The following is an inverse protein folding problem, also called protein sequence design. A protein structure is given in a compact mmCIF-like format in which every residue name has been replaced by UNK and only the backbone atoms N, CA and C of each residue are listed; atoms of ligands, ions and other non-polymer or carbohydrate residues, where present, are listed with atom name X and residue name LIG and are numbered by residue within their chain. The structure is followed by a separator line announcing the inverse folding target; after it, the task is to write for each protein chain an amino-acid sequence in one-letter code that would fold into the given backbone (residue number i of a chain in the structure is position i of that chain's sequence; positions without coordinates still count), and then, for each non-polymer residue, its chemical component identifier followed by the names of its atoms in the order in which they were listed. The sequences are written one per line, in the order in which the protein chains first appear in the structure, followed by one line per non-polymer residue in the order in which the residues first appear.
data_IF_561470877738
#
_entry.id   IF_561470877738
#
_cell.length_a   1.000
_cell.length_b   1.000
_cell.length_c   1.000
_cell.angle_alpha   90.00
_cell.angle_beta   90.00
_cell.angle_gamma   90.00
#
_symmetry.space_group_name_H-M   'P 1'
#
loop_
_entity.id
_entity.type
_entity.pdbx_description
1 polymer ?
#
# COMPACT_ATOMS: atom_id res chain seq x y z
N UNK A 1 -12.08 -10.62 -1.83
CA UNK A 1 -11.94 -9.31 -2.79
C UNK A 1 -11.29 -8.32 -1.81
N UNK A 2 -11.06 -7.67 -2.74
CA UNK A 2 -10.63 -6.31 -1.79
C UNK A 2 -11.55 -4.74 -1.93
N UNK A 3 -12.89 -5.34 -2.58
CA UNK A 3 -13.35 -4.30 -2.86
C UNK A 3 -13.62 -3.16 -3.70
N UNK A 4 -12.47 -3.39 -4.60
CA UNK A 4 -12.43 -2.54 -5.48
C UNK A 4 -13.33 -3.00 -6.54
N UNK A 5 -13.96 -1.39 -7.42
CA UNK A 5 -14.41 -1.75 -8.73
C UNK A 5 -13.55 -1.87 -9.79
N UNK A 6 -13.54 -2.83 -10.59
CA UNK A 6 -13.06 -2.67 -11.68
C UNK A 6 -13.21 -2.06 -12.98
N UNK A 7 -12.78 -1.26 -13.91
CA UNK A 7 -13.28 -0.22 -14.87
C UNK A 7 -13.50 -0.86 -16.38
N UNK A 8 -12.18 -1.42 -16.47
CA UNK A 8 -12.02 -2.53 -17.72
C UNK A 8 -10.95 -3.16 -17.59
N UNK A 9 -10.80 -3.87 -18.56
CA UNK A 9 -9.89 -5.17 -18.51
C UNK A 9 -9.07 -4.82 -20.14
N UNK A 10 -7.89 -5.53 -19.87
CA UNK A 10 -7.18 -5.65 -20.92
C UNK A 10 -6.12 -6.95 -20.73
N UNK A 11 -6.94 -7.96 -21.97
CA UNK A 11 -5.90 -9.29 -21.85
C UNK A 11 -5.55 -10.10 -22.84
N UNK A 12 -4.92 -10.77 -23.04
CA UNK A 12 -4.64 -12.00 -24.27
C UNK A 12 -5.91 -12.98 -24.66
N UNK A 13 -6.57 -12.99 -25.45
CA UNK A 13 -7.87 -13.75 -26.22
C UNK A 13 -8.01 -15.02 -25.08
N UNK A 14 -7.18 -15.79 -25.43
CA UNK A 14 -6.60 -16.67 -24.92
C UNK A 14 -7.50 -16.87 -23.07
N UNK A 15 -7.33 -15.66 -22.51
CA UNK A 15 -7.58 -15.70 -20.77
C UNK A 15 -9.12 -15.19 -20.56
N UNK A 16 -10.22 -14.87 -21.68
CA UNK A 16 -11.63 -14.74 -21.63
C UNK A 16 -12.07 -16.62 -20.70
N UNK A 17 -11.84 -17.13 -22.02
CA UNK A 17 -12.57 -18.37 -21.38
C UNK A 17 -11.67 -19.66 -20.53
N UNK A 18 -10.50 -18.98 -19.62
CA UNK A 18 -9.73 -19.38 -18.61
C UNK A 18 -9.59 -18.54 -17.38
N UNK A 19 -8.53 -17.45 -17.19
CA UNK A 19 -8.30 -17.08 -15.82
C UNK A 19 -9.36 -15.87 -15.46
N UNK A 20 -9.71 -15.68 -16.27
CA UNK A 20 -10.62 -14.30 -16.80
C UNK A 20 -12.15 -14.48 -16.54
N UNK A 21 -12.55 -16.00 -16.34
CA UNK A 21 -13.89 -16.33 -16.39
C UNK A 21 -14.64 -16.04 -15.65
N UNK A 22 -14.31 -16.22 -14.37
CA UNK A 22 -15.29 -16.06 -13.24
C UNK A 22 -15.60 -14.76 -12.81
N UNK A 23 -14.02 -13.54 -13.56
CA UNK A 23 -14.37 -12.46 -12.99
C UNK A 23 -14.72 -11.67 -13.86
N UNK A 24 -14.98 -12.20 -15.46
CA UNK A 24 -16.01 -11.73 -16.32
C UNK A 24 -17.60 -11.83 -16.17
N UNK A 25 -17.86 -13.07 -15.41
CA UNK A 25 -18.97 -13.79 -14.88
C UNK A 25 -19.76 -12.85 -13.73
N UNK A 26 -18.77 -12.05 -12.81
CA UNK A 26 -19.21 -11.32 -11.89
C UNK A 26 -19.73 -10.44 -11.92
N UNK A 27 -18.67 -9.88 -13.10
CA UNK A 27 -18.95 -8.27 -13.89
C UNK A 27 -19.48 -7.76 -15.01
N UNK A 28 -20.65 -8.14 -15.17
CA UNK A 28 -20.71 -8.39 -16.59
C UNK A 28 -20.94 -7.09 -17.61
N UNK A 29 -20.89 -5.72 -16.88
CA UNK A 29 -20.67 -4.44 -17.32
C UNK A 29 -19.57 -3.95 -17.49
N UNK A 30 -18.35 -5.03 -16.77
CA UNK A 30 -16.66 -4.37 -17.21
C UNK A 30 -16.33 -4.43 -18.98
N UNK A 31 -16.07 -3.14 -19.45
CA UNK A 31 -15.29 -3.46 -20.93
C UNK A 31 -14.15 -4.01 -20.51
N UNK A 32 -14.13 -4.84 -22.02
CA UNK A 32 -12.82 -6.17 -21.42
C UNK A 32 -11.88 -5.60 -23.31
N UNK A 33 -11.12 -5.16 -23.19
CA UNK A 33 -9.93 -5.13 -24.24
C UNK A 33 -9.75 -6.45 -24.59
N UNK A 34 -9.71 -6.78 -25.72
CA UNK A 34 -8.55 -7.89 -25.90
C UNK A 34 -7.56 -8.26 -27.33
N UNK A 35 -6.54 -8.59 -27.65
CA UNK A 35 -5.16 -8.52 -28.17
C UNK A 35 -4.39 -9.67 -28.48
N UNK A 36 -3.28 -9.69 -29.57
CA UNK A 36 -2.69 -10.96 -29.47
C UNK A 36 -1.61 -10.27 -28.25
N UNK A 37 -0.78 -10.61 -28.20
CA UNK A 37 0.10 -10.51 -26.97
C UNK A 37 1.46 -9.77 -27.43
N UNK A 38 1.74 -9.65 -29.33
CA UNK A 38 2.39 -8.66 -29.36
C UNK A 38 1.71 -7.56 -29.67
N UNK A 39 0.49 -7.28 -29.72
CA UNK A 39 0.05 -5.90 -30.00
C UNK A 39 -0.27 -5.50 -28.72
N UNK A 40 -0.45 -6.33 -27.65
CA UNK A 40 -0.63 -6.24 -26.38
C UNK A 40 0.79 -5.60 -25.55
N UNK A 41 1.81 -6.40 -26.27
CA UNK A 41 3.11 -5.58 -25.68
C UNK A 41 3.68 -4.12 -26.22
N UNK A 42 3.36 -3.75 -27.47
CA UNK A 42 3.32 -2.78 -28.54
C UNK A 42 2.39 -1.66 -27.26
N UNK A 43 1.76 -1.90 -26.91
CA UNK A 43 0.42 -1.05 -26.21
C UNK A 43 0.97 -0.80 -24.81
N UNK A 44 1.66 -1.69 -23.97
CA UNK A 44 1.61 -1.60 -22.75
C UNK A 44 3.08 -0.91 -22.17
N UNK A 45 4.23 -1.40 -23.69
CA UNK A 45 5.54 -0.73 -23.67
C UNK A 45 6.34 -2.39 -22.93
N UNK A 46 5.76 -3.43 -22.31
CA UNK A 46 6.19 -4.68 -21.89
C UNK A 46 5.55 -5.70 -22.42
N UNK A 47 5.92 -7.28 -22.27
CA UNK A 47 5.42 -8.05 -22.38
C UNK A 47 4.34 -8.58 -20.98
N UNK A 48 3.24 -8.52 -21.18
CA UNK A 48 2.45 -8.84 -20.31
C UNK A 48 2.46 -10.33 -19.62
N UNK A 49 3.18 -10.41 -18.23
CA UNK A 49 3.66 -11.85 -17.74
C UNK A 49 2.73 -12.47 -17.14
N UNK A 50 1.55 -11.92 -17.40
CA UNK A 50 0.54 -13.21 -16.78
C UNK A 50 -0.64 -12.48 -17.61
N UNK A 51 -0.98 -11.65 -18.39
CA UNK A 51 -1.55 -11.50 -19.29
C UNK A 51 -2.82 -10.93 -19.24
N UNK A 52 -3.08 -10.60 -18.26
CA UNK A 52 -3.71 -9.58 -17.49
C UNK A 52 -3.99 -8.52 -16.78
N UNK A 53 -4.20 -7.04 -17.32
CA UNK A 53 -4.40 -5.31 -16.81
C UNK A 53 -5.69 -5.63 -16.54
N UNK A 54 -5.71 -5.07 -15.02
CA UNK A 54 -7.14 -4.48 -14.56
C UNK A 54 -7.01 -2.66 -14.15
N UNK A 55 -7.81 -1.63 -14.76
CA UNK A 55 -8.15 -0.57 -14.45
C UNK A 55 -9.36 -0.78 -12.98
N UNK A 56 -8.82 -0.09 -12.08
CA UNK A 56 -9.86 -0.27 -11.35
C UNK A 56 -10.38 1.26 -10.72
N UNK A 57 -11.55 1.26 -10.35
CA UNK A 57 -11.51 2.67 -9.00
C UNK A 57 -10.44 2.80 -8.01
N UNK A 58 -10.11 3.93 -7.69
CA UNK A 58 -10.13 3.98 -6.85
C UNK A 58 -10.88 3.73 -5.59
N UNK A 59 -10.43 3.44 -4.20
CA UNK A 59 -11.35 3.22 -3.24
C UNK A 59 -11.79 4.59 -2.56
N UNK A 60 -12.46 4.85 -2.17
CA UNK A 60 -12.65 6.19 -0.95
C UNK A 60 -11.55 6.20 0.34
N UNK A 61 -10.55 6.54 0.81
CA UNK A 61 -9.70 6.11 1.59
C UNK A 61 -10.59 6.88 3.28
N UNK A 62 -10.04 6.12 4.25
CA UNK A 62 -11.40 6.37 5.81
C UNK A 62 -10.32 7.45 6.48
N UNK A 63 -11.00 8.58 6.81
CA UNK A 63 -9.85 9.95 7.91
C UNK A 63 -8.86 8.81 8.30
N UNK A 64 -7.78 9.32 9.05
CA UNK A 64 -6.85 9.25 10.51
C UNK A 64 -7.15 9.00 11.37
N UNK A 65 -8.65 9.51 11.57
CA UNK A 65 -9.37 9.40 12.99
C UNK A 65 -10.13 7.75 12.79
N UNK A 66 -10.63 7.38 11.85
CA UNK A 66 -11.57 6.29 11.27
C UNK A 66 -10.44 5.10 11.67
N UNK A 67 -9.38 5.19 11.06
CA UNK A 67 -7.99 4.20 10.86
C UNK A 67 -7.57 4.00 11.85
N UNK A 68 -7.25 5.04 12.84
CA UNK A 68 -6.92 5.05 14.14
C UNK A 68 -7.64 4.30 15.20
N UNK A 69 -8.66 4.71 15.76
CA UNK A 69 -9.58 4.43 16.55
C UNK A 69 -9.46 3.23 17.16
N UNK A 70 -9.15 2.42 17.25
CA UNK A 70 -9.03 0.87 17.17
C UNK A 70 -7.40 0.15 17.20
N UNK A 71 -7.09 1.11 16.36
CA UNK A 71 -5.42 0.87 16.28
C UNK A 71 -4.38 0.58 17.66
N UNK A 72 -3.75 -0.28 17.70
CA UNK A 72 -2.66 -0.10 18.54
C UNK A 72 -1.14 0.24 18.09
N UNK A 73 -0.72 -0.39 16.76
CA UNK A 73 0.32 -0.81 16.01
C UNK A 73 0.33 0.13 14.64
N UNK A 74 0.74 1.34 14.46
CA UNK A 74 1.05 2.00 13.35
C UNK A 74 2.24 1.75 12.11
N UNK A 75 2.53 1.99 11.60
CA UNK A 75 3.39 2.62 10.77
C UNK A 75 3.30 3.61 9.78
N UNK A 76 4.13 4.71 9.95
CA UNK A 76 4.03 5.83 9.01
C UNK A 76 5.36 5.78 8.11
N UNK A 77 4.81 6.13 7.24
CA UNK A 77 5.27 6.42 5.61
C UNK A 77 5.98 7.75 5.72
N UNK A 78 7.20 8.20 5.96
CA UNK A 78 7.90 9.25 5.59
C UNK A 78 8.50 9.87 4.48
N UNK A 79 8.03 10.60 3.18
CA UNK A 79 8.91 10.74 2.08
C UNK A 79 9.60 9.40 1.62
N UNK A 80 9.15 8.67 1.70
CA UNK A 80 9.67 7.06 0.61
C UNK A 80 9.34 7.09 -0.75
N UNK A 81 10.17 7.80 -1.53
CA UNK A 81 9.88 7.72 -2.83
C UNK A 81 9.55 6.66 -4.00
N UNK A 82 10.69 5.67 -3.66
CA UNK A 82 10.47 4.34 -4.54
C UNK A 82 8.87 3.18 -4.11
N UNK A 83 8.61 2.57 -4.65
CA UNK A 83 7.65 2.20 -5.23
C UNK A 83 7.85 0.46 -4.27
N UNK A 84 8.65 0.02 -4.34
CA UNK A 84 8.88 -1.38 -4.20
C UNK A 84 9.46 -1.12 -2.31
N UNK A 85 10.06 -0.17 -1.83
CA UNK A 85 10.04 0.30 -0.49
C UNK A 85 8.64 0.24 -0.31
N UNK A 86 7.67 1.35 -0.72
CA UNK A 86 6.07 1.04 0.19
C UNK A 86 5.36 -0.28 0.34
N UNK A 87 5.91 -0.91 -1.27
CA UNK A 87 5.17 -2.46 -1.29
C UNK A 87 5.72 -3.26 -0.76
N UNK A 88 7.04 -2.96 -0.03
CA UNK A 88 7.78 -4.06 1.06
C UNK A 88 7.36 -3.83 2.22
N UNK A 89 7.00 -2.61 2.69
CA UNK A 89 6.63 -1.90 4.44
C UNK A 89 5.00 -2.70 4.25
N UNK A 90 4.25 -2.13 3.28
CA UNK A 90 3.30 -2.85 3.50
C UNK A 90 3.06 -4.55 3.48
N UNK A 91 3.83 -5.12 2.68
CA UNK A 91 3.65 -6.23 2.99
C UNK A 91 4.41 -6.94 4.10
N UNK A 92 5.66 -6.10 4.82
CA UNK A 92 5.83 -6.33 6.15
C UNK A 92 4.99 -6.13 7.50
N UNK A 93 4.27 -5.10 7.14
CA UNK A 93 3.41 -4.41 8.06
C UNK A 93 1.94 -5.29 8.38
N UNK A 94 1.47 -6.04 7.27
CA UNK A 94 0.68 -7.13 6.92
C UNK A 94 1.05 -8.67 8.03
N UNK A 95 2.57 -9.22 7.69
CA UNK A 95 2.67 -10.35 7.99
C UNK A 95 3.60 -9.78 9.56
N UNK A 96 3.22 -8.58 10.12
CA UNK A 96 3.59 -8.60 11.51
C UNK A 96 2.30 -8.03 12.50
N UNK A 97 1.58 -8.03 11.57
CA UNK A 97 0.06 -7.70 12.42
C UNK A 97 0.03 -6.10 12.95
N UNK A 98 0.68 -5.47 11.89
CA UNK A 98 0.41 -3.80 11.97
C UNK A 98 -0.84 -3.76 11.70
N UNK A 99 -1.77 -2.80 12.50
CA UNK A 99 -3.34 -2.42 12.51
C UNK A 99 -3.69 -1.87 11.18
N UNK A 100 -2.75 -0.41 11.10
CA UNK A 100 -2.79 0.24 10.12
C UNK A 100 -2.04 0.65 9.25
N UNK A 101 -1.52 1.60 7.93
CA UNK A 101 -0.42 2.36 7.60
C UNK A 101 -1.11 3.75 7.32
N UNK A 102 -0.23 4.57 7.83
CA UNK A 102 -0.39 6.36 7.83
C UNK A 102 0.64 6.49 6.52
N UNK A 103 0.24 7.11 5.30
CA UNK A 103 0.96 7.51 4.48
C UNK A 103 1.27 9.04 4.00
N UNK A 104 2.38 9.32 4.12
CA UNK A 104 2.80 10.90 3.78
C UNK A 104 2.30 11.59 2.65
N UNK A 105 2.03 12.59 2.14
CA UNK A 105 1.91 12.85 0.71
C UNK A 105 3.26 12.94 -0.12
N UNK A 106 4.17 13.10 0.61
CA UNK A 106 5.58 13.08 -0.14
C UNK A 106 6.12 11.41 -0.56
N UNK A 107 5.12 10.19 -0.40
CA UNK A 107 5.78 9.39 -0.46
C UNK A 107 5.08 8.61 -1.87
N UNK A 108 5.43 7.95 -3.06
CA UNK A 108 5.02 6.57 -3.44
C UNK A 108 3.97 6.52 -3.70
N UNK A 109 2.71 6.72 -4.57
CA UNK A 109 1.59 5.94 -4.19
C UNK A 109 1.85 4.60 -4.17
N UNK A 110 0.78 4.56 -2.98
CA UNK A 110 0.14 2.38 -2.33
C UNK A 110 0.08 1.78 -3.90
N UNK A 111 -0.96 2.76 -4.45
CA UNK A 111 -1.84 2.05 -5.76
C UNK A 111 -1.40 1.87 -6.96
N UNK A 112 0.33 2.39 -7.22
CA UNK A 112 0.91 2.37 -7.96
C UNK A 112 1.36 0.95 -8.40
N UNK A 113 1.51 0.74 -10.33
CA UNK A 113 1.68 -0.74 -9.88
C UNK A 113 2.29 -1.38 -9.66
N UNK A 114 3.92 -1.08 -9.21
CA UNK A 114 5.12 -1.37 -8.63
C UNK A 114 5.03 -1.68 -7.53
N UNK A 115 4.09 -0.80 -6.71
CA UNK A 115 4.05 -0.92 -4.98
C UNK A 115 2.46 -2.05 -4.65
N UNK A 116 2.15 -2.14 -5.89
CA UNK A 116 0.55 -3.47 -5.70
C UNK A 116 1.25 -4.18 -5.56
N UNK A 117 2.46 -4.42 -6.65
CA UNK A 117 2.88 -5.82 -6.78
C UNK A 117 3.68 -6.21 -5.94
N UNK A 118 4.59 -5.59 -5.71
CA UNK A 118 5.26 -5.72 -4.56
C UNK A 118 4.59 -6.21 -3.31
N UNK A 119 3.83 -5.13 -2.82
CA UNK A 119 3.34 -5.50 -1.75
C UNK A 119 3.11 -7.06 -1.81
N UNK A 120 2.55 -7.82 -2.81
CA UNK A 120 1.97 -9.20 -2.83
C UNK A 120 0.13 -8.48 -2.49
N UNK A 121 -0.62 -7.94 -2.92
CA UNK A 121 -1.81 -7.22 -3.04
C UNK A 121 -1.99 -6.79 -1.47
N UNK A 122 -1.27 -6.71 -0.41
CA UNK A 122 -1.46 -6.55 1.06
C UNK A 122 -1.98 -5.24 1.27
N UNK A 123 -1.75 -3.94 0.36
CA UNK A 123 -2.46 -3.16 0.00
C UNK A 123 -3.72 -2.98 0.35
N UNK A 124 -4.32 -3.96 -0.21
CA UNK A 124 -5.92 -3.95 -0.57
C UNK A 124 -6.23 -4.56 1.25
N UNK A 125 -5.65 -5.14 1.33
CA UNK A 125 -6.05 -5.80 2.85
C UNK A 125 -5.59 -5.13 4.40
N UNK A 126 -4.89 -4.44 4.24
CA UNK A 126 -4.19 -3.43 5.63
C UNK A 126 -4.86 -2.35 5.48
N UNK A 127 -5.72 -1.68 6.58
CA UNK A 127 -6.40 -0.39 6.44
C UNK A 127 -5.25 0.18 5.88
N UNK A 128 -5.29 2.10 5.23
CA UNK A 128 -4.48 2.73 4.90
C UNK A 128 -5.10 3.87 4.72
N UNK A 129 -4.44 5.15 4.68
CA UNK A 129 -4.75 6.37 4.20
C UNK A 129 -3.68 7.81 4.59
N UNK A 130 -4.04 8.50 3.44
CA UNK A 130 -2.95 9.62 3.71
C UNK A 130 -3.07 10.19 5.06
N UNK A 131 -1.89 10.94 5.79
CA UNK A 131 -1.89 11.64 6.59
C UNK A 131 -0.86 12.95 5.99
N UNK A 132 -1.03 14.34 6.68
CA UNK A 132 -0.48 15.47 6.28
C UNK A 132 0.67 15.43 6.87
N UNK A 133 1.34 16.13 6.73
CA UNK A 133 3.13 16.33 6.85
C UNK A 133 3.38 16.73 8.28
N UNK A 134 2.39 16.22 9.56
CA UNK A 134 2.26 16.08 10.97
C UNK A 134 2.41 15.04 11.45
N UNK A 135 3.01 14.32 11.71
CA UNK A 135 3.13 13.05 13.15
C UNK A 135 2.78 13.21 14.10
N UNK A 136 3.17 15.05 14.61
CA UNK A 136 2.42 15.23 15.98
C UNK A 136 1.02 15.27 16.53
N UNK A 137 0.03 14.80 15.39
CA UNK A 137 -1.67 14.56 15.34
C UNK A 137 -1.32 13.02 16.24
N UNK A 138 -0.63 12.38 15.68
CA UNK A 138 -0.88 11.02 16.34
C UNK A 138 -0.84 10.90 17.80
N UNK A 139 -0.32 12.16 18.37
CA UNK A 139 0.17 12.06 20.19
C UNK A 139 -1.42 12.54 20.73
N UNK A 140 -2.04 13.31 19.90
CA UNK A 140 -3.52 13.60 20.06
C UNK A 140 -4.08 12.63 20.39
N UNK A 141 -3.78 11.76 19.16
CA UNK A 141 -5.13 10.25 19.31
C UNK A 141 -4.34 9.00 20.08
N UNK A 142 -3.47 9.46 21.05
CA UNK A 142 -3.07 8.90 21.89
C UNK A 142 -1.40 7.97 21.76
N UNK A 143 -0.95 7.70 20.49
CA UNK A 143 0.21 7.11 20.01
C UNK A 143 1.63 7.96 20.64
N UNK A 144 2.16 6.65 21.16
CA UNK A 144 3.75 7.33 21.41
C UNK A 144 4.06 6.98 19.88
N UNK A 145 4.68 8.30 19.35
CA UNK A 145 5.78 7.84 17.96
C UNK A 145 7.21 7.98 18.36
N UNK A 146 7.72 6.77 17.60
CA UNK A 146 9.11 6.63 17.74
C UNK A 146 9.37 6.35 16.02
N UNK A 147 10.58 7.17 15.73
CA UNK A 147 11.20 7.13 14.62
C UNK A 147 12.35 6.41 14.23
N UNK A 148 12.61 5.34 13.14
CA UNK A 148 13.35 4.43 12.56
C UNK A 148 14.44 5.15 12.00
N UNK A 149 15.13 5.75 12.71
CA UNK A 149 16.73 5.99 13.07
C UNK A 149 17.95 5.79 12.88
N UNK A 150 18.59 5.98 12.49
CA UNK A 150 20.44 5.89 12.79
C UNK A 150 20.49 6.83 13.63
N UNK A 151 20.75 7.45 14.84
CA UNK A 151 21.08 8.32 15.81
C UNK A 151 21.86 7.84 16.80
N UNK A 152 23.00 8.50 17.66
CA UNK A 152 23.67 8.24 18.63
C UNK A 152 23.20 7.65 19.54
N UNK A 153 21.58 8.33 19.92
CA UNK A 153 20.62 8.32 21.05
C UNK A 153 19.53 7.66 20.87
N UNK A 154 19.64 6.94 19.92
CA UNK A 154 18.84 5.81 19.49
C UNK A 154 18.67 4.52 20.31
N UNK A 155 17.18 4.11 20.81
CA UNK A 155 16.92 3.22 21.31
C UNK A 155 16.64 1.27 20.63
N UNK A 156 16.89 0.80 20.94
CA UNK A 156 16.97 -0.63 20.41
C UNK A 156 15.48 -1.05 20.49
N UNK A 157 15.54 -1.65 19.32
CA UNK A 157 13.18 -1.78 18.69
C UNK A 157 12.48 -2.28 19.91
N UNK A 158 13.52 -3.36 20.62
CA UNK A 158 12.91 -4.32 21.94
C UNK A 158 13.35 -3.36 23.32
N UNK A 159 13.71 -2.54 23.20
CA UNK A 159 13.19 -0.88 24.54
C UNK A 159 11.91 -1.30 24.95
N UNK A 160 12.20 -1.36 26.36
CA UNK A 160 11.13 -1.85 27.34
C UNK A 160 10.11 -0.92 27.07
N UNK A 161 10.40 0.69 27.09
CA UNK A 161 9.56 1.80 27.21
C UNK A 161 8.45 1.83 25.88
N UNK A 162 9.05 1.41 24.64
CA UNK A 162 8.63 0.68 23.40
C UNK A 162 7.71 -0.14 23.57
N UNK A 163 7.81 -1.23 24.05
CA UNK A 163 7.07 -2.38 24.07
C UNK A 163 6.39 -2.03 25.01
N UNK A 164 6.26 -1.93 25.96
CA UNK A 164 5.07 -1.18 27.20
C UNK A 164 4.21 -0.46 26.46
N UNK A 165 4.10 0.19 25.12
CA UNK A 165 3.37 1.18 24.72
C UNK A 165 2.30 0.44 24.76
N UNK A 166 0.94 1.24 24.64
CA UNK A 166 -0.41 1.03 24.46
C UNK A 166 -0.78 1.15 23.26
N UNK A 167 -0.28 1.85 22.96
CA UNK A 167 -0.24 2.61 21.45
C UNK A 167 0.98 3.34 20.91
N UNK A 168 1.55 2.67 19.68
CA UNK A 168 2.60 2.96 19.08
C UNK A 168 2.83 3.00 17.53
N UNK A 169 3.18 4.17 17.21
CA UNK A 169 3.33 4.37 15.52
C UNK A 169 5.04 4.77 15.51
N UNK A 170 5.46 3.98 14.38
CA UNK A 170 6.77 3.54 13.78
C UNK A 170 6.68 4.58 12.61
N UNK A 171 7.60 5.39 12.52
CA UNK A 171 7.42 6.36 11.45
C UNK A 171 9.21 5.48 10.72
N UNK A 172 8.73 5.88 9.46
CA UNK A 172 9.84 4.91 8.65
C UNK A 172 10.32 6.18 7.32
N UNK A 173 11.01 6.45 7.22
CA UNK A 173 12.03 7.54 6.32
C UNK A 173 12.63 7.12 5.44
N UNK A 174 13.53 7.83 4.50
CA UNK A 174 14.07 7.61 3.45
C UNK A 174 15.48 6.83 3.80
N UNK A 175 16.09 5.71 2.97
CA UNK A 175 17.39 5.81 3.16
C UNK A 175 18.59 6.82 3.35
N UNK A 176 18.41 7.61 2.24
CA UNK A 176 19.63 8.67 2.32
C UNK A 176 19.39 9.81 3.37
N UNK A 177 18.18 10.37 3.06
CA UNK A 177 17.95 11.60 4.10
C UNK A 177 17.05 11.74 5.29
N UNK A 178 16.51 10.27 5.71
CA UNK A 178 15.93 10.24 7.29
C UNK A 178 14.77 10.46 7.14
N UNK A 179 13.92 11.37 8.28
CA UNK A 179 12.72 11.28 8.56
C UNK A 179 12.54 13.28 8.12
N UNK A 180 11.65 13.94 7.43
CA UNK A 180 11.10 15.42 7.06
C UNK A 180 11.36 15.32 8.76
N UNK A 181 11.63 17.27 8.68
CA UNK A 181 12.14 17.62 10.08
C UNK A 181 10.12 18.09 10.11
#
# INVERSE_FOLDING_TARGET
AAGCEPISLLMERRHIMGQAQNILARYEDVTVYTGDRDVLAGLTGYKLTRGILCAMRRPRLPSVQQICCKARRVAVLDNITDAANVGGIFRSAAALGVDAVLVMRSCCDPLCRKAVRVSMGTVFQIPWTYIENNVKELGKLGFKTAAMALCEHAVSIDDQALMAAGRLALVFGTEGYGLSQ
#
